data_IF_735516762462
#
_entry.id   IF_735516762462
#
_cell.length_a   1.000
_cell.length_b   1.000
_cell.length_c   1.000
_cell.angle_alpha   90.00
_cell.angle_beta   90.00
_cell.angle_gamma   90.00
#
_symmetry.space_group_name_H-M   'P 1'
#
loop_
_entity.id
_entity.type
_entity.pdbx_description
1 polymer ?
#
# COMPACT_ATOMS: atom_id res chain seq x y z
N UNK A 1 -25.60 -5.12 -41.34
CA UNK A 1 -25.03 -4.01 -40.21
C UNK A 1 -25.43 -4.41 -38.99
N UNK A 2 -25.08 -4.84 -38.20
CA UNK A 2 -25.06 -5.86 -37.19
C UNK A 2 -24.39 -4.78 -35.62
N UNK A 3 -25.24 -3.90 -35.82
CA UNK A 3 -25.02 -2.91 -34.34
C UNK A 3 -25.10 -3.10 -32.81
N UNK A 4 -23.87 -4.04 -32.54
CA UNK A 4 -23.54 -4.15 -31.19
C UNK A 4 -23.81 -3.00 -30.35
N UNK A 5 -25.10 -2.98 -29.78
CA UNK A 5 -25.45 -2.06 -28.79
C UNK A 5 -24.72 -2.67 -27.20
N UNK A 6 -23.16 -2.29 -27.17
CA UNK A 6 -22.36 -2.51 -26.37
C UNK A 6 -22.49 -1.78 -25.23
N UNK A 7 -23.22 -2.67 -24.21
CA UNK A 7 -23.47 -1.71 -22.97
C UNK A 7 -21.84 -0.68 -22.40
N UNK A 8 -22.16 0.29 -22.53
CA UNK A 8 -21.04 1.37 -22.13
C UNK A 8 -21.11 0.97 -20.48
N UNK A 9 -20.29 -0.15 -20.04
CA UNK A 9 -20.04 0.32 -18.61
C UNK A 9 -19.32 0.82 -18.03
N UNK A 10 -18.24 1.86 -18.74
CA UNK A 10 -17.24 2.19 -18.07
C UNK A 10 -17.63 3.07 -17.59
N UNK A 11 -18.51 4.25 -18.18
CA UNK A 11 -18.80 5.72 -17.30
C UNK A 11 -19.48 5.45 -15.89
N UNK A 12 -19.98 4.14 -15.76
CA UNK A 12 -21.07 3.67 -14.72
C UNK A 12 -19.61 3.49 -13.54
N UNK A 13 -18.73 3.33 -13.80
CA UNK A 13 -17.02 3.04 -13.13
C UNK A 13 -16.38 4.41 -12.23
N UNK A 14 -16.52 4.52 -11.13
CA UNK A 14 -16.08 5.94 -10.22
C UNK A 14 -14.59 6.16 -10.41
N UNK A 15 -13.65 5.29 -11.08
CA UNK A 15 -12.08 5.30 -11.42
C UNK A 15 -12.32 5.69 -12.65
N UNK A 16 -13.16 6.05 -13.47
CA UNK A 16 -12.81 6.10 -15.04
C UNK A 16 -12.30 7.58 -15.21
N UNK A 17 -11.76 7.71 -16.01
CA UNK A 17 -10.44 9.00 -16.01
C UNK A 17 -11.44 10.17 -16.85
N UNK A 18 -11.93 9.72 -17.66
CA UNK A 18 -12.86 10.79 -18.88
C UNK A 18 -13.80 10.97 -17.82
N UNK A 19 -14.66 10.72 -16.94
CA UNK A 19 -15.63 10.94 -15.54
C UNK A 19 -15.38 12.83 -15.37
N UNK A 20 -16.25 13.62 -15.76
CA UNK A 20 -16.53 14.80 -15.28
C UNK A 20 -16.17 14.81 -13.71
N UNK A 21 -16.62 14.40 -12.66
CA UNK A 21 -16.12 14.13 -11.19
C UNK A 21 -14.70 13.97 -11.33
N UNK A 22 -13.87 12.99 -12.39
CA UNK A 22 -12.50 13.08 -11.85
C UNK A 22 -11.84 14.14 -12.47
N UNK A 23 -12.46 14.64 -13.92
CA UNK A 23 -11.88 15.59 -14.16
C UNK A 23 -11.73 16.94 -13.37
N UNK A 24 -12.57 17.39 -12.60
CA UNK A 24 -13.03 18.29 -11.88
C UNK A 24 -12.16 18.06 -10.75
N UNK A 25 -11.82 16.64 -9.91
CA UNK A 25 -10.84 16.58 -9.08
C UNK A 25 -9.08 16.66 -9.56
N UNK A 26 -8.88 16.26 -10.38
CA UNK A 26 -7.81 16.88 -11.00
C UNK A 26 -7.55 18.18 -11.05
N UNK A 27 -8.53 19.12 -11.90
CA UNK A 27 -8.77 20.37 -12.56
C UNK A 27 -8.13 21.10 -11.05
N UNK A 28 -8.88 20.49 -9.21
CA UNK A 28 -8.87 21.63 -8.54
C UNK A 28 -6.92 21.15 -7.54
N UNK A 29 -7.07 19.54 -7.86
CA UNK A 29 -5.55 19.21 -7.49
C UNK A 29 -4.48 19.93 -7.99
N UNK A 30 -4.55 19.91 -9.16
CA UNK A 30 -3.68 21.14 -9.78
C UNK A 30 -3.51 22.37 -10.01
N UNK A 31 -4.77 22.83 -9.66
CA UNK A 31 -4.66 24.68 -9.32
C UNK A 31 -4.50 24.55 -7.75
N UNK A 32 -4.24 23.78 -6.94
CA UNK A 32 -4.27 23.80 -5.82
C UNK A 32 -2.56 23.79 -5.41
N UNK A 33 -2.06 22.85 -6.29
CA UNK A 33 -0.80 22.74 -6.75
C UNK A 33 0.26 23.50 -7.30
N UNK A 34 -0.56 24.83 -8.14
CA UNK A 34 0.12 25.50 -8.63
C UNK A 34 -0.15 27.20 -7.45
N UNK A 35 -1.28 27.12 -6.65
CA UNK A 35 -1.01 27.92 -5.67
C UNK A 35 -0.22 27.79 -4.97
N UNK A 36 0.11 26.49 -4.56
CA UNK A 36 1.13 26.17 -3.51
C UNK A 36 2.65 26.58 -3.91
N UNK A 37 2.76 26.41 -5.14
CA UNK A 37 4.28 26.74 -5.27
C UNK A 37 4.41 28.45 -5.79
N UNK A 38 2.73 28.93 -5.99
CA UNK A 38 3.42 30.64 -5.77
C UNK A 38 3.44 30.98 -4.90
N UNK A 39 2.77 30.50 -3.80
CA UNK A 39 3.04 30.94 -2.09
C UNK A 39 4.49 30.95 -1.58
N UNK A 40 4.71 29.30 -2.07
CA UNK A 40 6.19 28.88 -2.03
C UNK A 40 7.47 30.09 -2.96
N UNK A 41 7.20 30.62 -3.72
CA UNK A 41 7.97 31.31 -4.26
C UNK A 41 7.90 32.61 -3.88
N UNK A 42 6.26 33.07 -3.31
CA UNK A 42 6.15 34.55 -2.66
C UNK A 42 7.27 34.29 -1.40
N UNK A 43 6.87 33.61 -0.60
CA UNK A 43 8.00 33.80 0.55
C UNK A 43 9.25 33.53 0.43
N UNK A 44 9.88 32.34 -0.39
CA UNK A 44 11.25 32.29 -0.69
C UNK A 44 11.40 33.64 -1.33
N UNK A 45 10.94 34.68 -1.98
CA UNK A 45 11.29 36.03 -2.33
C UNK A 45 11.07 36.78 -1.17
N UNK A 46 10.47 36.45 -0.03
CA UNK A 46 10.01 37.69 0.78
C UNK A 46 11.48 37.27 1.72
N UNK A 47 11.81 36.11 2.25
CA UNK A 47 12.88 35.99 2.89
C UNK A 47 14.04 36.33 2.22
N UNK A 48 14.36 35.97 1.14
CA UNK A 48 15.98 36.62 0.35
C UNK A 48 15.96 38.14 0.12
N UNK A 49 14.78 38.51 0.11
CA UNK A 49 14.38 40.48 0.64
C UNK A 49 14.95 40.32 2.33
N UNK A 50 14.17 39.60 2.67
CA UNK A 50 14.91 39.61 4.25
C UNK A 50 16.14 40.04 4.30
N UNK A 51 16.58 38.81 4.17
CA UNK A 51 18.11 38.20 4.09
C UNK A 51 18.52 39.53 3.73
N UNK A 52 18.38 39.95 2.31
CA UNK A 52 19.45 40.81 1.56
C UNK A 52 19.66 42.69 2.40
N UNK A 53 18.27 42.04 3.31
CA UNK A 53 18.28 43.67 4.32
C UNK A 53 18.62 43.58 4.82
N UNK A 54 18.62 42.59 5.86
CA UNK A 54 19.98 42.15 7.19
C UNK A 54 21.33 42.47 6.98
N UNK A 55 21.83 41.58 5.55
CA UNK A 55 23.21 41.96 4.96
C UNK A 55 23.15 43.64 4.70
N UNK A 56 22.53 44.19 4.33
CA UNK A 56 22.65 45.09 3.76
C UNK A 56 23.19 46.44 5.00
N UNK A 57 21.56 45.97 6.38
CA UNK A 57 22.08 47.19 7.55
C UNK A 57 23.30 46.59 8.13
N UNK A 58 23.76 45.22 8.06
CA UNK A 58 25.21 44.88 8.57
C UNK A 58 26.23 45.56 8.21
N UNK A 59 25.97 46.20 6.95
CA UNK A 59 26.88 46.53 6.03
C UNK A 59 27.18 47.78 6.88
N UNK A 60 26.10 48.76 6.71
CA UNK A 60 26.09 49.95 7.28
C UNK A 60 26.44 50.08 8.60
N UNK A 61 26.08 49.51 9.85
CA UNK A 61 26.85 49.91 11.09
C UNK A 61 27.52 49.18 11.31
N UNK A 62 28.51 48.68 10.54
CA UNK A 62 30.04 48.05 10.60
C UNK A 62 30.18 47.00 11.56
N UNK A 63 28.78 46.23 12.01
CA UNK A 63 28.97 44.91 12.38
C UNK A 63 29.74 43.85 11.22
N UNK A 64 28.80 44.47 10.15
CA UNK A 64 29.48 42.92 9.38
C UNK A 64 31.02 43.42 8.83
N UNK A 65 32.00 43.14 9.50
CA UNK A 65 33.15 43.27 9.29
C UNK A 65 33.64 42.47 7.52
N UNK A 66 34.43 42.81 6.76
CA UNK A 66 34.50 42.49 5.46
C UNK A 66 34.31 40.94 5.17
N UNK A 67 33.62 40.97 3.86
CA UNK A 67 33.04 39.29 3.77
C UNK A 67 33.81 38.40 4.02
N UNK A 68 33.58 37.23 4.86
CA UNK A 68 34.41 36.02 5.15
C UNK A 68 34.63 35.25 4.00
N UNK A 69 35.75 35.61 2.72
CA UNK A 69 36.29 34.99 1.71
C UNK A 69 38.06 34.98 2.77
N UNK A 70 38.14 35.81 3.75
CA UNK A 70 39.67 36.55 4.16
C UNK A 70 39.37 36.13 6.03
N UNK A 71 38.50 35.18 6.71
CA UNK A 71 38.26 34.72 7.79
C UNK A 71 39.03 33.86 7.99
N UNK A 72 40.57 33.42 7.27
CA UNK A 72 41.36 32.06 8.00
C UNK A 72 42.28 32.58 8.40
N UNK A 73 42.55 33.90 9.10
CA UNK A 73 43.76 34.19 9.80
C UNK A 73 43.32 34.64 10.89
N UNK A 74 43.06 34.63 11.86
CA UNK A 74 43.57 34.90 13.39
C UNK A 74 42.88 33.82 14.71
N UNK A 75 43.29 33.60 15.31
CA UNK A 75 44.88 33.48 15.73
C UNK A 75 44.63 32.33 16.90
N UNK A 76 46.04 31.95 17.12
CA UNK A 76 46.60 31.12 18.82
C UNK A 76 46.44 30.12 19.16
N UNK A 77 47.52 29.22 18.99
CA UNK A 77 47.15 28.18 19.82
C UNK A 77 47.85 26.85 18.91
N UNK A 78 49.16 26.98 18.18
CA UNK A 78 49.42 25.24 17.82
C UNK A 78 48.96 24.58 17.36
N UNK A 79 47.74 24.72 16.91
CA UNK A 79 46.91 23.15 16.02
C UNK A 79 46.44 23.39 15.06
N UNK A 80 46.15 22.54 14.21
CA UNK A 80 46.24 22.31 12.66
C UNK A 80 44.43 23.26 12.93
N UNK A 81 44.32 23.90 11.22
CA UNK A 81 43.22 24.39 11.13
C UNK A 81 42.14 23.48 10.17
N UNK A 82 41.44 22.88 10.32
CA UNK A 82 40.67 21.64 10.46
C UNK A 82 39.80 22.47 9.02
N UNK A 83 39.97 22.56 8.08
CA UNK A 83 38.99 23.44 6.96
C UNK A 83 37.40 22.89 6.46
N UNK A 84 37.65 21.14 7.25
CA UNK A 84 36.40 20.23 6.76
C UNK A 84 35.26 20.25 7.82
N UNK A 85 35.77 21.04 8.93
CA UNK A 85 35.40 20.73 10.44
C UNK A 85 33.76 20.78 10.35
N UNK A 86 33.27 21.49 9.33
CA UNK A 86 31.42 21.88 9.04
C UNK A 86 31.37 20.47 8.49
N UNK A 87 32.06 19.97 7.27
CA UNK A 87 31.77 19.01 6.43
C UNK A 87 31.44 17.81 7.41
N UNK A 88 32.55 17.47 8.53
CA UNK A 88 32.48 16.54 9.08
C UNK A 88 31.47 16.45 10.07
N UNK A 89 31.24 17.61 10.56
CA UNK A 89 30.05 17.79 11.58
C UNK A 89 28.29 16.87 10.78
N UNK A 90 28.55 17.71 9.34
CA UNK A 90 27.32 17.70 8.87
C UNK A 90 27.27 16.05 8.27
N UNK A 91 28.34 15.45 8.14
CA UNK A 91 28.45 13.83 7.86
C UNK A 91 28.04 13.22 9.00
N UNK A 92 28.81 13.34 10.21
CA UNK A 92 28.20 12.59 11.41
C UNK A 92 26.45 13.02 11.94
N UNK A 93 25.99 14.01 11.34
CA UNK A 93 24.54 14.35 11.55
C UNK A 93 23.59 13.35 10.81
N UNK A 94 24.41 13.00 9.21
CA UNK A 94 24.16 12.22 8.29
C UNK A 94 23.96 11.13 8.56
N UNK A 95 25.10 10.00 9.19
CA UNK A 95 25.40 8.81 9.71
C UNK A 95 24.49 8.81 11.31
N UNK A 96 24.02 9.59 11.60
CA UNK A 96 23.54 9.63 12.99
C UNK A 96 21.44 9.49 12.58
N UNK A 97 21.32 10.02 11.65
CA UNK A 97 19.81 10.08 10.69
C UNK A 97 19.80 8.97 10.21
N UNK A 98 20.77 8.59 9.61
CA UNK A 98 20.61 7.09 9.05
C UNK A 98 20.76 6.04 9.61
N UNK A 99 21.49 5.97 10.82
CA UNK A 99 21.51 4.89 11.86
C UNK A 99 19.85 5.14 12.59
N UNK A 100 19.48 6.24 12.82
CA UNK A 100 18.02 6.25 13.32
C UNK A 100 17.02 5.58 12.50
N UNK A 101 16.69 5.76 10.97
CA UNK A 101 16.28 5.10 10.71
C UNK A 101 16.37 3.71 10.17
N UNK A 102 17.75 3.31 10.15
CA UNK A 102 18.06 1.80 10.48
C UNK A 102 17.23 1.02 11.56
N UNK A 103 17.43 1.71 12.94
CA UNK A 103 16.85 1.23 13.88
C UNK A 103 15.10 1.32 14.05
N UNK A 104 14.95 2.09 13.53
CA UNK A 104 13.39 2.14 13.26
C UNK A 104 13.02 1.49 12.43
N UNK A 105 13.85 1.42 10.90
CA UNK A 105 13.40 0.10 10.05
C UNK A 105 13.05 -0.95 11.17
N UNK A 106 14.42 -1.89 12.03
CA UNK A 106 14.53 -2.73 12.55
C UNK A 106 12.95 -2.22 13.60
N UNK A 107 12.94 -1.76 14.60
CA UNK A 107 11.35 -1.82 15.01
C UNK A 107 10.46 -1.88 14.31
N UNK A 108 10.12 -1.50 13.60
CA UNK A 108 8.98 -1.76 12.63
C UNK A 108 9.04 -3.40 11.57
N UNK A 109 10.29 -3.63 11.33
CA UNK A 109 10.03 -4.95 11.34
C UNK A 109 9.52 -5.85 12.40
N UNK A 110 10.42 -5.69 13.49
CA UNK A 110 10.13 -6.45 14.74
C UNK A 110 8.55 -6.08 15.74
N UNK A 111 7.76 -5.60 15.18
CA UNK A 111 6.47 -4.87 15.71
C UNK A 111 5.55 -5.98 14.75
N UNK A 112 5.94 -5.74 13.37
CA UNK A 112 5.16 -6.10 11.94
C UNK A 112 6.09 -6.46 11.32
N UNK A 113 6.20 -8.33 11.65
CA UNK A 113 7.19 -9.51 11.10
C UNK A 113 6.87 -9.11 9.08
N UNK A 114 5.51 -9.02 9.12
CA UNK A 114 5.17 -8.80 7.68
C UNK A 114 5.01 -8.18 6.75
N UNK A 115 5.32 -7.11 6.94
CA UNK A 115 5.66 -5.51 6.39
C UNK A 115 6.73 -5.42 5.67
N UNK A 116 7.60 -6.47 6.14
CA UNK A 116 8.86 -6.81 5.04
C UNK A 116 8.48 -7.67 3.89
N UNK A 117 8.45 -7.35 3.06
CA UNK A 117 8.43 -7.35 1.31
C UNK A 117 9.02 -8.20 0.60
N UNK A 118 10.43 -8.14 1.62
CA UNK A 118 11.31 -8.97 1.08
C UNK A 118 11.75 -9.73 2.04
N UNK A 119 10.80 -10.22 2.80
CA UNK A 119 11.21 -11.42 3.76
C UNK A 119 9.89 -13.10 3.64
N UNK A 120 9.48 -12.72 2.19
CA UNK A 120 9.07 -13.74 1.39
C UNK A 120 8.93 -15.06 1.99
N UNK A 121 10.19 -15.95 2.01
CA UNK A 121 10.55 -17.23 2.55
C UNK A 121 10.25 -17.58 3.83
N UNK A 122 9.36 -17.19 4.53
CA UNK A 122 8.59 -17.63 5.28
C UNK A 122 7.21 -17.54 5.58
N UNK A 123 6.56 -16.72 4.17
CA UNK A 123 4.99 -17.30 4.21
C UNK A 123 4.68 -18.70 4.54
N UNK A 124 3.38 -18.68 5.54
CA UNK A 124 3.06 -20.18 5.46
C UNK A 124 2.33 -21.07 4.17
N UNK A 125 2.39 -22.03 4.38
CA UNK A 125 1.93 -23.01 2.92
C UNK A 125 0.55 -21.78 2.80
N UNK A 126 0.20 -22.10 1.59
CA UNK A 126 -1.30 -21.30 1.45
C UNK A 126 -2.38 -21.96 1.36
N UNK A 127 -3.92 -21.82 1.81
CA UNK A 127 -4.80 -22.53 2.33
C UNK A 127 -5.32 -23.44 0.99
N UNK A 128 -4.49 -23.51 -0.21
CA UNK A 128 -4.99 -24.45 -1.56
C UNK A 128 -3.78 -25.86 -1.63
N UNK A 129 -2.77 -25.09 -1.06
CA UNK A 129 -1.26 -26.22 -1.37
C UNK A 129 -1.42 -27.20 0.24
N UNK A 130 -2.04 -26.12 1.22
CA UNK A 130 -2.62 -27.02 1.85
C UNK A 130 -3.48 -28.89 1.78
N UNK A 131 -3.37 -29.89 2.66
CA UNK A 131 -4.07 -31.26 2.10
C UNK A 131 -5.52 -31.22 2.77
N UNK A 132 -6.33 -31.55 2.75
CA UNK A 132 -8.00 -31.39 2.69
C UNK A 132 -7.66 -31.80 4.95
N UNK A 133 -7.21 -32.99 4.96
CA UNK A 133 -6.59 -33.10 6.55
C UNK A 133 -5.84 -32.11 7.37
N UNK A 134 -5.04 -31.44 6.92
CA UNK A 134 -4.79 -30.10 7.61
C UNK A 134 -5.38 -28.71 7.50
N UNK A 135 -6.28 -28.90 6.54
CA UNK A 135 -7.51 -27.64 6.70
C UNK A 135 -8.14 -27.51 7.46
N UNK A 136 -8.85 -28.82 7.61
CA UNK A 136 -9.86 -29.47 8.91
C UNK A 136 -8.75 -29.26 9.92
N UNK A 137 -8.81 -28.45 10.78
CA UNK A 137 -7.85 -28.21 12.62
C UNK A 137 -8.61 -29.07 13.43
N UNK A 138 -8.16 -29.20 14.00
CA UNK A 138 -8.32 -30.61 15.14
C UNK A 138 -9.68 -30.86 16.08
N UNK A 139 -10.43 -29.89 15.27
CA UNK A 139 -12.23 -30.28 15.76
C UNK A 139 -12.85 -30.76 14.88
N UNK A 140 -12.61 -31.36 13.89
CA UNK A 140 -12.49 -32.20 13.03
C UNK A 140 -13.10 -33.60 13.18
N UNK A 141 -14.39 -34.22 13.53
CA UNK A 141 -14.93 -35.08 14.09
C UNK A 141 -14.47 -36.56 13.31
N UNK A 142 -13.93 -37.62 14.21
CA UNK A 142 -13.00 -38.12 13.40
C UNK A 142 -13.77 -39.12 12.12
N UNK A 143 -13.57 -38.72 11.05
CA UNK A 143 -14.33 -39.95 10.01
C UNK A 143 -13.73 -41.31 10.10
N UNK A 144 -14.50 -42.06 10.30
CA UNK A 144 -13.79 -43.78 10.48
C UNK A 144 -13.06 -43.92 9.72
N UNK A 145 -11.90 -44.73 10.57
CA UNK A 145 -11.04 -45.30 9.33
C UNK A 145 -11.55 -46.91 9.20
N UNK A 146 -12.67 -47.14 8.20
CA UNK A 146 -12.89 -47.78 7.53
C UNK A 146 -11.76 -48.34 6.29
N UNK A 147 -10.80 -49.64 7.20
CA UNK A 147 -10.24 -50.43 5.82
C UNK A 147 -11.41 -50.70 5.27
N UNK A 148 -11.23 -50.90 4.25
CA UNK A 148 -12.38 -51.80 2.82
C UNK A 148 -11.86 -52.59 2.29
N UNK A 149 -11.22 -54.00 2.82
CA UNK A 149 -10.69 -54.82 2.32
C UNK A 149 -11.38 -55.34 1.07
N UNK A 150 -10.90 -55.88 0.01
CA UNK A 150 -11.34 -55.69 -1.41
C UNK A 150 -12.13 -57.21 -1.66
N UNK A 151 -12.87 -57.63 -1.53
CA UNK A 151 -13.57 -58.46 -1.84
C UNK A 151 -14.80 -58.28 -1.04
N UNK A 152 -16.07 -58.96 -2.25
CA UNK A 152 -17.50 -59.77 -2.05
C UNK A 152 -18.75 -58.87 -3.13
N UNK A 153 -19.01 -59.62 -4.19
CA UNK A 153 -20.16 -59.89 -4.53
C UNK A 153 -21.12 -58.81 -5.19
N UNK A 154 -21.11 -58.70 -6.19
CA UNK A 154 -22.53 -58.28 -6.87
C UNK A 154 -23.59 -58.68 -6.67
N UNK A 155 -24.63 -57.73 -6.54
CA UNK A 155 -25.95 -58.37 -6.38
C UNK A 155 -26.67 -57.57 -7.68
N UNK A 156 -27.24 -58.29 -8.53
CA UNK A 156 -27.95 -57.50 -9.85
C UNK A 156 -29.50 -56.61 -9.55
N UNK A 157 -29.20 -55.93 -9.95
CA UNK A 157 -30.92 -54.87 -9.31
C UNK A 157 -32.19 -55.64 -9.75
N UNK A 158 -33.66 -54.99 -9.06
CA UNK A 158 -34.52 -56.05 -9.40
C UNK A 158 -35.71 -55.53 -10.09
N UNK A 159 -36.33 -56.26 -11.49
CA UNK A 159 -36.92 -55.90 -12.33
C UNK A 159 -38.57 -55.37 -12.08
N UNK A 160 -39.05 -54.47 -12.48
CA UNK A 160 -40.48 -53.61 -12.35
C UNK A 160 -41.20 -54.12 -13.25
N UNK A 161 -42.25 -55.09 -12.81
CA UNK A 161 -43.10 -55.46 -13.88
C UNK A 161 -44.18 -54.00 -13.78
N UNK A 162 -45.19 -54.15 -14.96
CA UNK A 162 -45.96 -53.25 -15.02
C UNK A 162 -47.49 -53.82 -15.08
N UNK A 163 -48.02 -53.96 -13.49
CA UNK A 163 -49.84 -54.52 -13.81
C UNK A 163 -50.36 -53.23 -14.14
N UNK A 164 -51.09 -53.27 -15.04
CA UNK A 164 -52.60 -52.76 -15.52
C UNK A 164 -53.60 -53.54 -15.04
N UNK A 165 -54.27 -53.08 -14.64
CA UNK A 165 -55.58 -53.13 -14.40
C UNK A 165 -57.21 -52.65 -13.46
N UNK A 166 -57.77 -51.15 -14.05
CA UNK A 166 -58.79 -50.81 -13.52
C UNK A 166 -59.26 -50.52 -12.43
N UNK A 167 -59.91 -49.42 -12.50
CA UNK A 167 -60.87 -48.82 -11.88
C UNK A 167 -61.42 -47.43 -12.76
N UNK A 168 -62.44 -47.96 -13.18
CA UNK A 168 -63.42 -46.68 -13.80
C UNK A 168 -63.89 -45.40 -12.98
N UNK A 169 -64.20 -44.39 -13.51
CA UNK A 169 -63.88 -42.89 -13.46
C UNK A 169 -65.35 -42.28 -12.99
N UNK A 170 -65.04 -40.92 -12.61
CA UNK A 170 -65.76 -39.84 -12.29
C UNK A 170 -67.09 -39.32 -11.07
N UNK A 171 -67.41 -38.73 -10.45
CA UNK A 171 -67.44 -36.79 -11.21
C UNK A 171 -66.60 -36.12 -9.98
N UNK A 172 -66.22 -34.53 -10.63
CA UNK A 172 -66.31 -33.68 -10.02
C UNK A 172 -67.46 -33.28 -9.25
N UNK A 173 -66.89 -32.23 -8.01
CA UNK A 173 -67.99 -30.97 -7.56
C UNK A 173 -66.99 -29.56 -6.91
N UNK A 174 -67.41 -28.97 -8.00
CA UNK A 174 -66.55 -27.55 -7.83
C UNK A 174 -67.08 -26.72 -6.60
N UNK A 175 -66.81 -25.53 -6.29
CA UNK A 175 -67.10 -24.42 -5.47
C UNK A 175 -68.00 -24.58 -4.30
N UNK A 176 -67.78 -23.75 -3.19
CA UNK A 176 -67.69 -22.65 -2.82
C UNK A 176 -66.33 -21.92 -1.85
#
# INVERSE_FOLDING_TARGET
MGGHGGLNILPQKSWHVWNRANRERVARDEAEAAQQAADEEFNAAAERAGLNLMKLRARVTGEAGPSTTDRHVATAGAGHVNFFADAEAAELLAQRDAAAKRKEAQEISRIMPDLDLSKSAREPKPWYAMPPRERAGDDAAPAGSGVVDAAVLWLPAPAIIPEGLQLLPMPVRLRL
#
